data_IF_464567198766
#
_entry.id   IF_464567198766
#
_cell.length_a   1.000
_cell.length_b   1.000
_cell.length_c   1.000
_cell.angle_alpha   90.00
_cell.angle_beta   90.00
_cell.angle_gamma   90.00
#
_symmetry.space_group_name_H-M   'P 1'
#
loop_
_entity.id
_entity.type
_entity.pdbx_description
1 polymer ?
#
# COMPACT_ATOMS: atom_id res chain seq x y z
N UNK A 1 15.81 -81.56 4.68
CA UNK A 1 15.22 -80.40 3.17
C UNK A 1 14.59 -79.03 4.27
N UNK A 2 15.04 -77.87 4.22
CA UNK A 2 14.82 -76.69 4.99
C UNK A 2 14.87 -75.72 3.92
N UNK A 3 13.38 -75.55 3.57
CA UNK A 3 13.18 -74.29 2.82
C UNK A 3 13.47 -72.93 3.10
N UNK A 4 14.46 -72.29 3.22
CA UNK A 4 14.51 -70.68 3.55
C UNK A 4 13.84 -69.97 1.93
N UNK A 5 13.02 -69.18 3.26
CA UNK A 5 12.08 -67.98 2.15
C UNK A 5 12.74 -67.19 2.61
N UNK A 6 13.66 -66.21 1.38
CA UNK A 6 14.12 -65.06 1.20
C UNK A 6 12.81 -63.75 1.50
N UNK A 7 12.19 -63.12 2.51
CA UNK A 7 11.28 -62.42 1.83
C UNK A 7 11.54 -60.82 1.44
N UNK A 8 11.60 -60.44 0.75
CA UNK A 8 12.53 -59.41 -0.21
C UNK A 8 11.54 -58.36 0.62
N UNK A 9 11.74 -57.30 1.33
CA UNK A 9 10.92 -56.13 2.32
C UNK A 9 11.25 -54.91 1.23
N UNK A 10 11.04 -54.60 0.64
CA UNK A 10 10.09 -53.07 -0.40
C UNK A 10 10.28 -52.55 0.01
N UNK A 11 10.67 -51.60 0.79
CA UNK A 11 11.28 -50.26 1.19
C UNK A 11 11.05 -49.12 -0.01
N UNK A 12 9.28 -48.60 -0.04
CA UNK A 12 8.73 -47.72 -0.93
C UNK A 12 9.07 -46.41 -0.09
N UNK A 13 10.19 -46.16 -0.45
CA UNK A 13 11.14 -44.52 -0.45
C UNK A 13 9.08 -43.26 -1.08
N UNK A 14 8.65 -43.57 -0.48
CA UNK A 14 7.42 -42.29 -0.59
C UNK A 14 8.55 -41.25 -0.40
N UNK A 15 9.29 -40.51 -1.45
CA UNK A 15 9.39 -38.78 -1.31
C UNK A 15 7.57 -38.40 -1.17
N UNK A 16 7.69 -38.40 -0.51
CA UNK A 16 6.43 -36.96 0.39
C UNK A 16 6.50 -35.71 -0.52
N UNK A 17 6.24 -35.28 -1.40
CA UNK A 17 6.74 -34.02 -1.82
C UNK A 17 6.25 -33.09 -0.65
N UNK A 18 7.01 -32.38 -0.24
CA UNK A 18 7.01 -31.37 1.22
C UNK A 18 5.87 -30.36 0.49
N UNK A 19 5.04 -30.17 0.43
CA UNK A 19 4.27 -29.00 0.75
C UNK A 19 4.75 -28.12 1.61
N UNK A 20 5.14 -27.18 0.65
CA UNK A 20 5.61 -25.60 1.62
C UNK A 20 4.71 -25.48 2.42
N UNK A 21 5.44 -24.45 3.27
CA UNK A 21 5.18 -24.89 4.97
C UNK A 21 4.31 -22.69 4.99
N UNK A 22 3.35 -22.63 5.80
CA UNK A 22 3.06 -21.08 5.97
C UNK A 22 4.52 -20.30 6.34
N UNK A 23 5.48 -20.99 7.01
CA UNK A 23 6.34 -20.20 7.11
C UNK A 23 7.77 -19.99 6.00
N UNK A 24 8.06 -20.96 5.08
CA UNK A 24 8.62 -20.53 3.96
C UNK A 24 7.61 -19.62 3.34
N UNK A 25 6.21 -19.49 3.28
CA UNK A 25 5.98 -18.16 2.18
C UNK A 25 5.61 -17.38 2.79
N UNK A 26 5.64 -17.00 4.38
CA UNK A 26 5.79 -15.88 5.29
C UNK A 26 7.52 -15.40 4.78
N UNK A 27 8.06 -15.79 4.96
CA UNK A 27 9.60 -15.83 4.79
C UNK A 27 10.50 -15.72 3.52
N UNK A 28 9.52 -15.91 2.04
CA UNK A 28 9.57 -15.69 1.16
C UNK A 28 9.15 -13.97 0.85
N UNK A 29 7.88 -13.76 1.22
CA UNK A 29 7.23 -12.28 1.11
C UNK A 29 8.17 -11.72 2.30
N UNK A 30 8.33 -11.77 3.56
CA UNK A 30 9.54 -10.73 3.82
C UNK A 30 10.91 -10.46 3.33
N UNK A 31 11.30 -10.89 2.94
CA UNK A 31 12.34 -11.03 2.45
C UNK A 31 12.25 -10.15 0.96
N UNK A 32 10.93 -10.74 0.01
CA UNK A 32 10.91 -10.15 -1.06
C UNK A 32 10.23 -8.01 -0.90
N UNK A 33 9.76 -7.87 0.37
CA UNK A 33 9.50 -6.43 0.80
C UNK A 33 10.25 -5.97 1.08
N UNK A 34 11.51 -6.69 2.32
CA UNK A 34 12.08 -5.95 2.80
C UNK A 34 14.06 -5.89 2.18
N UNK A 35 14.57 -7.11 1.17
CA UNK A 35 15.40 -7.05 0.70
C UNK A 35 15.09 -6.14 -0.95
N UNK A 36 14.45 -7.23 -1.55
CA UNK A 36 14.47 -7.15 -2.97
C UNK A 36 13.73 -6.06 -3.72
N UNK A 37 12.25 -5.79 -3.05
CA UNK A 37 11.78 -4.78 -3.71
C UNK A 37 12.42 -3.48 -2.42
N UNK A 38 13.37 -3.31 -1.69
CA UNK A 38 14.04 -2.07 -1.46
C UNK A 38 14.78 -1.91 -2.08
N UNK A 39 15.73 -3.08 -2.83
CA UNK A 39 16.65 -2.80 -4.08
C UNK A 39 16.13 -1.84 -4.94
N UNK A 40 14.98 -1.96 -5.20
CA UNK A 40 13.96 -1.26 -6.82
C UNK A 40 13.06 0.02 -6.14
N UNK A 41 13.48 0.51 -4.83
CA UNK A 41 13.03 1.67 -4.45
C UNK A 41 13.49 2.72 -4.94
N UNK A 42 14.87 3.08 -5.34
CA UNK A 42 15.42 3.67 -6.17
C UNK A 42 15.24 3.95 -7.74
N UNK A 43 15.22 2.88 -8.38
CA UNK A 43 14.22 2.85 -9.64
C UNK A 43 13.11 3.50 -9.80
N UNK A 44 11.72 3.06 -8.78
CA UNK A 44 10.81 3.60 -9.07
C UNK A 44 10.57 4.61 -7.92
N UNK A 45 11.35 5.16 -7.10
CA UNK A 45 11.34 6.20 -6.20
C UNK A 45 10.59 5.97 -5.21
N UNK A 46 10.25 5.02 -4.40
CA UNK A 46 9.11 4.78 -3.53
C UNK A 46 9.78 5.09 -2.14
N UNK A 47 10.92 5.96 -1.80
CA UNK A 47 10.66 6.53 -0.63
C UNK A 47 10.05 7.69 -0.51
N UNK A 48 9.98 9.13 -1.72
CA UNK A 48 9.03 9.48 -1.62
C UNK A 48 9.00 9.58 -3.17
N UNK A 49 7.23 8.94 -3.47
CA UNK A 49 6.66 9.39 -4.80
C UNK A 49 6.29 10.31 -4.72
N UNK A 50 6.40 11.12 -6.19
CA UNK A 50 5.71 12.80 -6.28
C UNK A 50 4.55 12.41 -6.44
N UNK A 51 3.46 13.61 -6.02
CA UNK A 51 2.08 13.24 -5.76
C UNK A 51 1.33 14.72 -6.63
N UNK A 52 0.57 14.76 -7.29
CA UNK A 52 -0.16 15.86 -8.14
C UNK A 52 -0.48 16.85 -7.79
N UNK A 53 -0.03 18.34 -7.91
CA UNK A 53 -0.71 19.52 -6.69
C UNK A 53 -2.11 19.79 -7.41
N UNK A 54 -2.76 20.24 -6.18
CA UNK A 54 -4.49 20.27 -6.24
C UNK A 54 -4.98 21.47 -5.66
N UNK A 55 -5.81 21.98 -5.45
CA UNK A 55 -6.21 23.58 -5.03
C UNK A 55 -8.09 22.93 -5.06
N UNK A 56 -8.81 23.90 -3.39
CA UNK A 56 -9.76 23.58 -3.67
C UNK A 56 -10.49 24.96 -3.52
N UNK A 57 -12.11 25.06 -2.99
CA UNK A 57 -12.65 26.41 -2.53
C UNK A 57 -13.77 25.75 -1.95
N UNK A 58 -13.59 26.26 -0.55
CA UNK A 58 -15.22 25.70 0.22
C UNK A 58 -15.50 27.15 0.52
N UNK A 59 -16.79 27.14 0.09
CA UNK A 59 -17.66 28.42 0.14
C UNK A 59 -18.10 28.57 1.51
N UNK A 60 -18.44 29.84 1.79
CA UNK A 60 -19.06 30.30 3.15
C UNK A 60 -20.13 29.79 3.28
N UNK A 61 -21.46 29.21 3.58
CA UNK A 61 -22.55 29.08 4.30
C UNK A 61 -23.02 30.42 4.84
N UNK A 62 -23.80 31.11 4.28
CA UNK A 62 -24.71 32.20 4.66
C UNK A 62 -26.09 32.16 5.96
N UNK A 63 -25.74 32.19 6.74
CA UNK A 63 -27.01 31.82 7.99
C UNK A 63 -27.51 33.35 7.63
N UNK A 64 -28.59 33.31 7.57
CA UNK A 64 -30.10 34.24 7.15
C UNK A 64 -29.73 35.26 8.32
N UNK A 65 -29.79 36.35 8.11
CA UNK A 65 -29.74 37.64 8.47
C UNK A 65 -28.30 38.01 9.74
N UNK A 66 -27.45 37.06 9.41
CA UNK A 66 -25.67 37.82 10.06
C UNK A 66 -25.05 37.88 9.35
N UNK A 67 -24.37 39.14 8.94
CA UNK A 67 -23.30 39.25 8.27
C UNK A 67 -22.38 38.66 8.24
N UNK A 68 -21.54 37.88 7.43
CA UNK A 68 -20.69 36.81 7.12
C UNK A 68 -19.28 37.45 7.95
N UNK A 69 -19.09 36.60 8.89
CA UNK A 69 -17.63 37.33 9.75
C UNK A 69 -16.33 36.06 9.04
N UNK A 70 -16.15 34.69 8.24
CA UNK A 70 -15.63 34.57 7.62
C UNK A 70 -15.63 34.57 5.96
N UNK A 71 -14.35 34.15 5.08
CA UNK A 71 -14.18 34.55 3.51
C UNK A 71 -14.64 33.06 3.60
N UNK A 72 -14.58 32.94 1.97
CA UNK A 72 -14.38 31.11 1.40
C UNK A 72 -13.09 30.69 1.68
N UNK A 73 -13.03 29.52 2.11
CA UNK A 73 -11.77 29.14 1.99
C UNK A 73 -11.35 28.49 0.83
N UNK A 74 -9.91 29.49 0.44
CA UNK A 74 -9.02 28.88 -1.10
C UNK A 74 -8.17 27.93 0.01
N UNK A 75 -7.98 26.69 -0.40
CA UNK A 75 -6.28 25.95 -0.32
C UNK A 75 -5.56 25.71 -1.63
N UNK A 76 -4.39 25.45 -1.46
CA UNK A 76 -3.40 25.17 -2.67
C UNK A 76 -2.53 24.58 -2.31
N UNK A 77 -2.79 23.33 -2.55
CA UNK A 77 -1.43 22.36 -2.60
C UNK A 77 -0.32 22.27 -3.29
N UNK A 78 1.15 21.75 -2.94
CA UNK A 78 1.77 21.79 -3.64
C UNK A 78 2.98 21.06 -3.14
N UNK A 79 4.05 20.42 -3.89
CA UNK A 79 5.19 19.75 -3.46
C UNK A 79 4.55 18.01 -2.53
N UNK A 80 3.05 17.44 -3.16
CA UNK A 80 2.62 16.21 -3.04
C UNK A 80 4.13 15.10 -2.84
N UNK A 81 4.18 14.80 -2.17
CA UNK A 81 4.67 13.53 -1.57
C UNK A 81 3.91 12.14 -0.64
N UNK A 82 4.31 10.85 -1.29
CA UNK A 82 3.74 10.07 -0.44
C UNK A 82 4.86 9.07 -0.34
N UNK A 83 4.99 8.71 1.24
CA UNK A 83 6.52 8.36 1.83
C UNK A 83 5.81 6.81 2.35
N UNK A 84 6.79 6.17 2.89
CA UNK A 84 6.49 4.83 3.62
C UNK A 84 6.13 4.03 2.82
N UNK A 85 6.30 3.49 1.36
CA UNK A 85 6.22 2.48 0.51
C UNK A 85 7.11 1.61 1.04
N UNK A 86 8.42 1.46 1.24
CA UNK A 86 9.26 1.07 1.72
C UNK A 86 9.50 0.41 3.02
N UNK A 87 8.28 0.27 3.57
CA UNK A 87 8.41 0.06 4.94
C UNK A 87 7.07 -0.84 5.39
N UNK A 88 6.52 -1.51 3.78
CA UNK A 88 5.33 -2.33 3.71
C UNK A 88 5.85 -3.39 4.34
N UNK A 89 4.78 -4.51 5.20
CA UNK A 89 4.92 -5.49 6.20
C UNK A 89 3.76 -6.50 5.80
N UNK A 90 3.58 -7.79 5.92
CA UNK A 90 2.64 -8.97 5.98
C UNK A 90 1.43 -8.25 7.09
N UNK A 91 0.84 -8.05 6.59
CA UNK A 91 -0.85 -8.50 8.14
C UNK A 91 -1.37 -9.84 8.71
N UNK A 92 -0.30 -9.99 9.17
CA UNK A 92 -0.45 -11.69 9.05
C UNK A 92 0.49 -12.63 8.78
N UNK A 93 -0.37 -13.93 8.42
CA UNK A 93 0.13 -15.09 7.47
C UNK A 93 -0.17 -14.80 6.27
N UNK A 94 1.06 -15.40 5.57
CA UNK A 94 0.70 -15.83 4.28
C UNK A 94 -0.12 -17.11 3.93
N UNK A 95 -0.86 -17.78 3.34
CA UNK A 95 -1.18 -19.09 2.83
C UNK A 95 0.11 -19.90 2.10
N UNK A 96 0.20 -21.21 2.67
CA UNK A 96 0.79 -22.03 1.97
C UNK A 96 1.01 -22.01 0.53
N UNK A 97 2.33 -22.41 -0.20
CA UNK A 97 2.35 -21.97 -1.80
C UNK A 97 1.20 -23.34 -2.04
N UNK A 98 0.57 -23.50 -3.29
CA UNK A 98 -0.74 -24.41 -3.83
C UNK A 98 -0.54 -24.51 -5.49
N UNK A 99 -0.29 -25.17 -5.87
CA UNK A 99 -0.62 -25.28 -7.08
C UNK A 99 -2.22 -25.33 -7.54
N UNK A 100 -2.25 -24.28 -8.69
CA UNK A 100 -3.32 -23.98 -9.12
C UNK A 100 -3.36 -23.52 -10.04
N UNK A 101 -4.49 -23.88 -11.21
CA UNK A 101 -4.89 -23.30 -12.73
C UNK A 101 -3.20 -23.86 -13.46
N UNK A 102 -2.44 -24.80 -12.58
CA UNK A 102 -1.11 -24.74 -13.83
C UNK A 102 0.15 -23.77 -13.40
N UNK A 103 -0.30 -23.19 -12.32
CA UNK A 103 0.43 -22.19 -11.70
C UNK A 103 0.92 -22.53 -9.68
N UNK A 104 2.41 -22.39 -9.46
CA UNK A 104 2.02 -22.35 -8.51
C UNK A 104 1.73 -21.04 -7.55
N UNK A 105 1.16 -20.85 -6.77
CA UNK A 105 0.51 -19.76 -6.17
C UNK A 105 0.55 -19.32 -4.96
N UNK A 106 1.06 -18.35 -4.42
CA UNK A 106 1.11 -17.03 -2.92
C UNK A 106 -0.10 -16.52 -3.24
N UNK A 107 -0.79 -16.42 -1.80
CA UNK A 107 -1.79 -15.62 -1.61
C UNK A 107 -0.96 -14.80 0.11
N UNK A 108 -0.62 -13.60 0.16
CA UNK A 108 -0.43 -12.89 1.08
C UNK A 108 -1.48 -11.23 1.34
N UNK A 109 -1.71 -10.91 2.38
CA UNK A 109 -1.68 -9.57 2.81
C UNK A 109 -1.05 -8.84 3.41
N UNK A 110 -0.81 -7.92 2.82
CA UNK A 110 0.25 -6.65 3.13
C UNK A 110 -0.82 -5.60 3.50
N UNK A 111 0.04 -4.71 4.89
CA UNK A 111 -0.23 -3.71 5.43
C UNK A 111 0.10 -2.27 5.08
N UNK A 112 -0.27 -1.45 4.87
CA UNK A 112 -0.17 -0.05 4.43
C UNK A 112 -0.14 0.92 5.40
N UNK A 113 -0.28 0.61 6.82
CA UNK A 113 -0.32 1.84 7.60
C UNK A 113 0.08 2.84 8.03
N UNK A 114 1.72 2.43 7.37
CA UNK A 114 3.01 3.51 7.58
C UNK A 114 3.20 4.25 6.58
N UNK A 115 2.07 4.38 5.81
CA UNK A 115 2.12 5.09 4.28
C UNK A 115 1.56 6.11 4.90
N UNK A 116 1.92 7.74 4.11
CA UNK A 116 1.57 8.84 4.57
C UNK A 116 1.90 9.96 2.96
N UNK A 117 0.59 10.41 2.74
CA UNK A 117 0.89 11.63 2.07
C UNK A 117 1.10 13.12 2.43
N UNK A 118 2.19 13.74 2.09
CA UNK A 118 2.68 14.88 2.50
C UNK A 118 2.66 15.99 1.66
N UNK A 119 1.76 17.23 2.05
CA UNK A 119 1.50 18.69 1.03
C UNK A 119 2.21 19.61 1.94
N UNK A 120 2.66 20.71 1.42
CA UNK A 120 2.54 22.74 1.78
C UNK A 120 1.42 22.79 1.32
N UNK A 121 0.62 23.31 1.87
CA UNK A 121 -0.53 23.95 1.39
C UNK A 121 -0.39 25.64 1.92
N UNK A 122 -0.85 26.71 0.89
CA UNK A 122 -1.71 27.64 1.19
C UNK A 122 -2.93 28.12 1.40
N UNK A 123 -3.20 28.62 2.56
CA UNK A 123 -4.59 28.76 3.00
C UNK A 123 -4.89 30.24 3.22
N UNK A 124 -6.27 30.68 2.56
CA UNK A 124 -7.02 31.56 2.77
C UNK A 124 -8.26 32.13 3.28
N UNK A 125 -8.79 32.49 3.56
CA UNK A 125 -9.87 32.41 4.57
C UNK A 125 -10.07 32.21 5.96
N UNK A 126 -9.17 32.09 6.69
CA UNK A 126 -9.22 31.99 7.99
C UNK A 126 -9.40 33.23 8.78
N UNK A 127 -9.27 34.33 8.26
CA UNK A 127 -9.63 35.92 9.28
C UNK A 127 -10.17 36.33 7.84
N UNK A 128 -11.36 38.00 8.21
CA UNK A 128 -11.14 38.77 7.27
C UNK A 128 -10.72 39.08 6.09
N UNK A 129 -9.17 39.59 6.44
CA UNK A 129 -8.35 40.49 6.01
C UNK A 129 -7.97 39.85 4.28
N UNK A 130 -7.62 38.73 4.66
CA UNK A 130 -7.65 37.77 3.64
C UNK A 130 -6.18 37.37 3.37
N UNK A 131 -4.94 37.31 4.93
CA UNK A 131 -3.90 36.87 4.76
C UNK A 131 -4.00 34.84 4.08
N UNK A 132 -2.88 35.00 3.81
CA UNK A 132 -2.38 33.45 3.08
C UNK A 132 -1.43 33.26 4.30
N UNK A 133 -1.89 31.42 4.56
CA UNK A 133 -1.21 30.96 5.65
C UNK A 133 -0.55 29.54 5.05
N UNK A 134 1.13 29.46 5.52
CA UNK A 134 1.55 28.26 4.63
C UNK A 134 1.16 27.21 5.94
N UNK A 135 0.66 25.98 5.45
CA UNK A 135 0.61 24.85 6.30
C UNK A 135 2.02 23.60 6.19
N UNK A 136 2.16 22.69 6.58
CA UNK A 136 1.97 21.23 6.38
C UNK A 136 0.98 20.77 7.01
N UNK A 137 0.38 19.81 5.67
CA UNK A 137 -0.55 18.93 5.58
C UNK A 137 -0.11 17.21 5.24
N UNK A 138 -0.98 16.48 6.41
CA UNK A 138 -0.83 14.93 6.45
C UNK A 138 -1.81 14.17 6.55
N UNK A 139 -1.59 13.14 5.27
CA UNK A 139 -2.95 12.05 5.09
C UNK A 139 -2.17 10.99 5.61
N UNK A 140 -2.30 10.57 6.34
CA UNK A 140 -1.84 9.13 6.42
C UNK A 140 -2.77 8.46 6.92
N UNK A 141 -2.54 6.80 6.16
CA UNK A 141 -3.52 5.74 5.98
C UNK A 141 -3.63 5.57 7.30
N UNK A 142 -4.30 4.85 8.43
CA UNK A 142 -4.49 4.16 8.90
C UNK A 142 -5.08 3.12 8.93
N UNK A 143 -5.43 2.54 8.17
CA UNK A 143 -6.51 1.15 7.49
C UNK A 143 -5.58 1.20 5.91
N UNK A 144 -5.49 0.29 5.81
CA UNK A 144 -5.29 -0.60 4.62
C UNK A 144 -4.35 -1.72 4.59
N UNK A 145 -5.48 -2.96 3.80
CA UNK A 145 -4.77 -4.12 3.41
C UNK A 145 -5.14 -4.10 1.93
N UNK A 146 -3.49 -4.29 0.89
CA UNK A 146 -3.78 -5.28 0.03
C UNK A 146 -3.78 -6.72 0.11
N UNK A 147 -4.89 -7.37 -0.72
CA UNK A 147 -4.57 -8.49 -1.12
C UNK A 147 -3.91 -9.53 -2.22
N UNK A 148 -2.50 -9.49 -2.47
CA UNK A 148 -2.09 -10.02 -3.47
C UNK A 148 -1.52 -11.20 -3.59
N UNK A 149 -1.56 -11.99 -5.06
CA UNK A 149 -1.46 -13.31 -5.19
C UNK A 149 -0.24 -13.16 -6.37
N UNK A 150 0.82 -13.84 -5.70
CA UNK A 150 1.88 -14.34 -6.96
C UNK A 150 1.68 -15.07 -7.76
N UNK A 151 1.85 -15.52 -8.80
CA UNK A 151 2.44 -16.88 -9.55
C UNK A 151 3.76 -17.29 -10.37
N UNK A 152 3.90 -18.16 -10.28
CA UNK A 152 4.99 -18.78 -11.12
C UNK A 152 4.31 -20.12 -12.14
N UNK A 153 4.67 -19.82 -13.11
CA UNK A 153 4.68 -20.79 -14.11
C UNK A 153 5.70 -21.39 -14.44
N UNK A 154 5.37 -22.77 -14.71
CA UNK A 154 6.77 -23.37 -15.61
C UNK A 154 7.86 -22.45 -16.17
N UNK A 155 8.87 -22.27 -16.07
CA UNK A 155 10.02 -21.92 -17.32
C UNK A 155 9.49 -20.44 -17.29
N UNK A 156 8.23 -19.72 -16.20
CA UNK A 156 8.55 -18.28 -16.00
C UNK A 156 8.83 -17.96 -14.90
N UNK A 157 9.25 -16.42 -14.76
CA UNK A 157 9.68 -15.80 -13.26
C UNK A 157 8.37 -15.60 -12.57
N UNK A 158 8.15 -15.30 -11.11
CA UNK A 158 6.98 -15.13 -10.46
C UNK A 158 6.46 -13.78 -10.64
N UNK A 159 5.41 -14.03 -10.55
CA UNK A 159 4.60 -12.38 -11.04
C UNK A 159 3.26 -12.18 -10.55
N UNK A 160 3.15 -10.72 -10.18
CA UNK A 160 1.71 -10.68 -9.37
C UNK A 160 0.67 -10.79 -10.18
N UNK A 161 -0.38 -11.66 -9.76
CA UNK A 161 -1.47 -12.06 -10.91
C UNK A 161 -2.49 -11.22 -10.53
N UNK A 162 -2.77 -10.86 -8.79
CA UNK A 162 -3.69 -10.18 -8.22
C UNK A 162 -3.35 -9.39 -7.41
N UNK A 163 -3.58 -7.84 -7.19
CA UNK A 163 -3.04 -6.61 -6.18
C UNK A 163 -4.46 -6.06 -6.04
N UNK A 164 -5.81 -6.36 -5.46
CA UNK A 164 -6.57 -6.17 -4.31
C UNK A 164 -6.33 -5.09 -3.47
N UNK A 165 -6.72 -3.97 -3.27
CA UNK A 165 -6.78 -2.90 -2.49
C UNK A 165 -8.00 -2.40 -2.32
N UNK A 166 -8.63 -2.69 -1.00
CA UNK A 166 -10.31 -2.78 -1.24
C UNK A 166 -10.93 -1.75 -0.63
N UNK A 167 -10.24 -1.04 0.76
CA UNK A 167 -10.19 0.16 1.01
C UNK A 167 -8.69 0.85 2.01
N UNK A 168 -9.38 2.35 1.66
CA UNK A 168 -8.29 3.01 2.62
C UNK A 168 -9.10 3.88 3.73
N UNK A 169 -7.94 3.54 4.83
CA UNK A 169 -8.85 4.38 5.39
C UNK A 169 -7.59 5.20 6.07
N UNK A 170 -7.99 7.28 6.19
CA UNK A 170 -7.15 7.97 6.26
C UNK A 170 -7.56 8.56 7.33
N UNK A 171 -6.15 9.76 8.07
CA UNK A 171 -6.21 10.28 8.67
C UNK A 171 -5.63 11.77 8.23
N UNK A 172 -6.54 12.95 8.00
CA UNK A 172 -5.82 14.70 7.71
C UNK A 172 -5.34 14.91 9.02
N UNK A 173 -4.58 15.37 9.09
CA UNK A 173 -3.32 16.35 10.27
C UNK A 173 -2.72 17.77 9.53
N UNK A 174 -3.18 18.92 10.26
CA UNK A 174 -2.77 19.68 10.34
C UNK A 174 -3.10 20.59 11.38
N UNK A 175 -1.80 21.53 11.29
CA UNK A 175 -1.84 22.34 12.53
C UNK A 175 -2.78 23.50 12.43
N UNK A 176 -3.63 24.10 13.53
CA UNK A 176 -4.51 25.11 14.21
C UNK A 176 -4.38 26.46 13.13
N UNK A 177 -5.24 26.57 12.27
CA UNK A 177 -5.22 27.47 11.37
C UNK A 177 -6.24 28.41 11.64
N UNK A 178 -7.16 28.52 12.57
CA UNK A 178 -8.11 29.29 13.11
C UNK A 178 -9.46 29.32 12.71
N UNK A 179 -9.69 28.01 12.22
CA UNK A 179 -11.16 27.63 11.67
C UNK A 179 -12.12 26.87 13.06
N UNK A 180 -13.15 27.25 12.90
CA UNK A 180 -14.18 26.43 13.54
C UNK A 180 -14.11 24.85 13.08
N UNK A 181 -14.54 24.40 14.23
CA UNK A 181 -14.70 22.44 14.20
C UNK A 181 -15.27 22.39 12.56
N UNK A 182 -16.16 23.06 12.23
CA UNK A 182 -17.52 22.63 10.74
C UNK A 182 -16.50 22.69 9.65
N UNK A 183 -15.46 24.11 10.22
CA UNK A 183 -14.89 24.54 8.63
C UNK A 183 -13.46 23.25 8.45
N UNK A 184 -13.24 23.10 9.88
CA UNK A 184 -11.83 22.14 10.22
C UNK A 184 -12.15 20.98 9.26
N UNK A 185 -13.33 20.00 9.84
CA UNK A 185 -14.47 18.79 9.40
C UNK A 185 -14.29 19.08 7.53
N UNK A 186 -15.04 19.81 6.94
CA UNK A 186 -14.72 20.34 5.48
C UNK A 186 -13.92 20.82 4.75
N UNK A 187 -12.81 21.33 5.66
CA UNK A 187 -11.36 21.49 5.03
C UNK A 187 -10.74 19.83 5.20
N UNK A 188 -10.71 18.93 5.97
CA UNK A 188 -10.61 17.64 6.31
C UNK A 188 -11.11 16.48 4.93
N UNK A 189 -12.59 16.94 4.97
CA UNK A 189 -12.80 16.19 3.87
C UNK A 189 -12.58 16.75 2.42
N UNK A 190 -12.29 17.73 2.16
CA UNK A 190 -12.25 18.84 1.20
C UNK A 190 -9.98 17.78 0.45
N UNK A 191 -9.52 17.55 1.38
CA UNK A 191 -8.21 17.32 1.29
C UNK A 191 -7.97 15.80 0.99
N UNK A 192 -9.33 15.11 2.21
CA UNK A 192 -9.53 13.28 1.86
C UNK A 192 -9.93 13.03 0.65
N UNK A 193 -10.62 13.86 -0.10
CA UNK A 193 -10.94 13.92 -1.49
C UNK A 193 -10.20 13.48 -2.93
N UNK A 194 -9.58 14.84 -2.83
CA UNK A 194 -8.51 14.93 -3.21
C UNK A 194 -7.26 14.08 -3.75
N UNK A 195 -7.04 13.82 -2.19
CA UNK A 195 -5.46 12.75 -1.87
C UNK A 195 -5.58 11.48 -2.28
N UNK A 196 -7.29 10.96 -1.55
CA UNK A 196 -7.64 9.43 -1.84
C UNK A 196 -7.37 9.15 -3.20
N UNK A 197 -7.61 9.12 -3.94
CA UNK A 197 -7.54 8.77 -5.33
C UNK A 197 -6.05 8.69 -5.78
N UNK A 198 -5.03 9.44 -5.62
CA UNK A 198 -3.97 9.94 -5.83
C UNK A 198 -3.29 8.68 -5.11
N UNK A 199 -3.58 8.19 -4.06
CA UNK A 199 -2.58 7.24 -3.06
C UNK A 199 -2.99 6.37 -3.91
N UNK A 200 -4.35 5.92 -4.05
CA UNK A 200 -5.05 4.70 -4.72
C UNK A 200 -4.32 4.46 -5.73
N UNK A 201 -4.42 4.82 -6.72
CA UNK A 201 -3.42 5.03 -7.92
C UNK A 201 -2.27 4.53 -8.04
N UNK A 202 -1.51 5.55 -7.05
CA UNK A 202 0.27 5.14 -6.95
C UNK A 202 0.25 4.25 -6.41
N UNK A 203 -0.24 3.33 -5.36
CA UNK A 203 -0.50 1.86 -4.66
C UNK A 203 -0.18 1.14 -5.64
N UNK A 204 -1.50 1.30 -6.40
CA UNK A 204 -2.12 -0.03 -7.03
C UNK A 204 -1.34 -0.13 -8.52
N UNK A 205 -0.94 1.37 -8.96
CA UNK A 205 0.32 1.05 -10.09
C UNK A 205 1.71 0.70 -9.81
N UNK A 206 2.42 2.13 -8.87
CA UNK A 206 3.89 2.23 -9.01
C UNK A 206 4.49 1.09 -8.38
N UNK A 207 3.84 1.02 -6.95
CA UNK A 207 4.21 0.03 -5.91
C UNK A 207 3.94 -1.82 -6.70
N UNK A 208 2.92 -2.02 -7.11
CA UNK A 208 3.03 -3.13 -8.20
C UNK A 208 3.79 -3.35 -8.83
N UNK A 209 3.95 -2.27 -9.66
CA UNK A 209 4.96 -2.73 -10.63
C UNK A 209 6.47 -2.48 -9.75
N UNK A 210 7.06 -2.08 -9.19
CA UNK A 210 8.19 -2.53 -8.03
C UNK A 210 8.07 -3.61 -8.20
N UNK A 211 7.05 -4.65 -6.71
CA UNK A 211 7.14 -5.56 -6.85
C UNK A 211 7.02 -6.41 -7.73
N UNK A 212 6.19 -6.58 -8.83
CA UNK A 212 6.46 -7.18 -10.43
C UNK A 212 8.65 -7.29 -10.58
N UNK A 213 9.06 -5.87 -10.72
CA UNK A 213 10.35 -5.59 -10.89
C UNK A 213 11.15 -6.71 -9.81
N UNK A 214 10.51 -6.88 -9.19
CA UNK A 214 11.55 -7.23 -7.66
C UNK A 214 11.07 -8.54 -7.50
N UNK A 215 10.46 -9.24 -8.25
CA UNK A 215 9.92 -10.87 -8.50
C UNK A 215 10.65 -11.04 -9.62
N UNK A 216 11.21 -10.35 -10.93
CA UNK A 216 11.87 -10.62 -11.87
C UNK A 216 13.36 -10.94 -11.51
N UNK A 217 13.96 -10.31 -10.55
CA UNK A 217 15.63 -10.33 -10.35
C UNK A 217 15.63 -11.98 -10.27
N UNK A 218 16.79 -12.44 -10.19
CA UNK A 218 17.37 -13.79 -10.30
C UNK A 218 17.72 -14.08 -9.33
N UNK A 219 17.55 -15.48 -9.20
CA UNK A 219 17.29 -16.50 -8.25
C UNK A 219 15.55 -16.18 -7.48
N UNK A 220 15.20 -15.67 -7.81
CA UNK A 220 13.68 -15.96 -7.24
C UNK A 220 12.60 -16.42 -7.87
N UNK A 221 12.62 -17.41 -6.85
CA UNK A 221 11.38 -18.66 -7.10
C UNK A 221 10.65 -18.70 -6.03
N UNK A 222 8.93 -19.17 -6.14
CA UNK A 222 8.65 -19.37 -5.25
C UNK A 222 8.53 -20.77 -4.36
N UNK A 223 8.37 -20.69 -2.95
CA UNK A 223 8.21 -21.89 -2.16
C UNK A 223 8.02 -22.65 -2.75
N UNK A 224 8.48 -24.36 -2.74
CA UNK A 224 7.86 -25.66 -3.60
C UNK A 224 6.70 -26.13 -3.16
N UNK A 225 5.84 -26.48 -3.73
CA UNK A 225 4.27 -27.08 -3.44
C UNK A 225 4.29 -28.74 -2.93
#
# INVERSE_FOLDING_TARGET
MLYVTAGLIVTALAAGALASTQEESNRFVDDLLTQRLRAESGRFQLEEVPLDDFKFKIKKELELGILPTHRDIKANFTNGVLVGLTNLRRKGNCNPTAYLTGAITLVCPLDLANTEARYTSFVKGFNIVGQVKEIQVKTKITEAIVNFEIKEKQDQKPFVSTFVLNRILTQVDFPDIGFNEERNAKFRDEVEKAVHPMMFTTITGKLMDAINAALKQDGVKLPPV
#
